data_IF_841643990406
#
_entry.id   IF_841643990406
#
_cell.length_a   1.000
_cell.length_b   1.000
_cell.length_c   1.000
_cell.angle_alpha   90.00
_cell.angle_beta   90.00
_cell.angle_gamma   90.00
#
_symmetry.space_group_name_H-M   'P 1'
#
loop_
_entity.id
_entity.type
_entity.pdbx_description
1 polymer ?
#
# COMPACT_ATOMS: atom_id res chain seq x y z
N UNK A 1 58.77 4.41 31.96
CA UNK A 1 58.10 5.78 31.08
C UNK A 1 58.06 5.01 29.44
N UNK A 2 56.68 4.79 29.27
CA UNK A 2 56.50 4.69 28.28
C UNK A 2 55.06 5.29 27.56
N UNK A 3 55.13 6.92 27.71
CA UNK A 3 54.06 7.78 26.97
C UNK A 3 53.74 7.12 25.65
N UNK A 4 52.38 6.55 25.39
CA UNK A 4 52.14 6.48 24.04
C UNK A 4 51.60 7.47 23.55
N UNK A 5 51.52 8.19 22.88
CA UNK A 5 51.26 9.13 22.35
C UNK A 5 49.90 9.00 21.68
N UNK A 6 49.02 10.22 22.24
CA UNK A 6 47.66 10.50 22.38
C UNK A 6 47.68 10.81 20.50
N UNK A 7 46.79 9.73 19.60
CA UNK A 7 46.45 10.10 18.32
C UNK A 7 45.28 10.79 18.36
N UNK A 8 45.88 11.93 17.43
CA UNK A 8 45.52 13.33 17.04
C UNK A 8 44.23 12.71 15.95
N UNK A 9 42.94 12.94 17.11
CA UNK A 9 41.78 13.07 16.58
C UNK A 9 41.35 14.21 15.28
N UNK A 10 41.55 13.83 14.13
CA UNK A 10 41.42 14.81 13.12
C UNK A 10 40.57 16.13 13.63
N UNK A 11 40.15 16.84 13.54
CA UNK A 11 39.56 17.90 13.90
C UNK A 11 39.02 17.82 12.94
N UNK A 12 37.52 18.22 12.63
CA UNK A 12 36.70 18.58 11.65
C UNK A 12 36.66 20.14 11.71
N UNK A 13 37.18 20.82 10.69
CA UNK A 13 36.87 22.23 10.15
C UNK A 13 35.53 22.68 9.72
N UNK A 14 35.11 22.55 10.96
CA UNK A 14 33.46 23.14 10.18
C UNK A 14 33.33 24.13 11.53
N UNK A 15 33.67 25.32 10.63
CA UNK A 15 32.79 26.43 11.66
C UNK A 15 31.55 27.15 11.33
N UNK A 16 30.78 26.24 12.19
CA UNK A 16 29.22 26.72 12.37
C UNK A 16 28.85 28.03 13.26
N UNK A 17 29.68 28.98 12.96
CA UNK A 17 29.77 29.98 13.73
C UNK A 17 28.16 30.82 14.63
N UNK A 18 27.30 30.56 13.89
CA UNK A 18 25.71 30.43 14.15
C UNK A 18 25.00 29.77 15.38
N UNK A 19 25.38 28.43 15.26
CA UNK A 19 24.64 27.53 16.15
C UNK A 19 25.08 27.43 17.90
N UNK A 20 23.50 27.13 18.75
CA UNK A 20 23.51 27.11 19.80
C UNK A 20 25.33 25.92 20.17
N UNK A 21 25.72 26.21 21.14
CA UNK A 21 26.77 25.13 21.54
C UNK A 21 26.41 24.10 21.77
N UNK A 22 25.70 23.59 22.76
CA UNK A 22 25.05 22.28 22.65
C UNK A 22 24.51 21.20 21.30
N UNK A 23 24.05 22.21 20.60
CA UNK A 23 23.75 21.48 19.23
C UNK A 23 25.06 21.19 17.96
N UNK A 24 25.96 22.18 18.19
CA UNK A 24 27.38 21.82 17.44
C UNK A 24 28.23 20.91 18.41
N UNK A 25 28.42 20.55 19.34
CA UNK A 25 28.50 19.29 20.09
C UNK A 25 28.19 18.20 19.60
N UNK A 26 26.76 18.14 19.41
CA UNK A 26 25.94 17.21 19.16
C UNK A 26 26.31 16.53 17.80
N UNK A 27 26.35 17.47 16.75
CA UNK A 27 26.52 17.18 15.39
C UNK A 27 27.93 17.03 15.01
N UNK A 28 28.81 17.49 16.24
CA UNK A 28 30.21 17.14 15.83
C UNK A 28 31.07 15.64 16.31
N UNK A 29 30.13 15.32 17.14
CA UNK A 29 29.96 13.88 17.35
C UNK A 29 29.46 12.92 17.12
N UNK A 30 28.24 13.47 16.03
CA UNK A 30 27.74 12.47 14.96
C UNK A 30 28.75 12.23 13.88
N UNK A 31 29.43 12.85 13.55
CA UNK A 31 30.09 13.29 12.87
C UNK A 31 31.50 12.25 12.38
N UNK A 32 31.97 12.47 14.05
CA UNK A 32 33.26 11.88 14.68
C UNK A 32 32.62 10.22 14.75
N UNK A 33 31.59 9.80 15.10
CA UNK A 33 31.35 8.14 15.75
C UNK A 33 30.07 7.76 14.59
N UNK A 34 30.27 7.98 13.49
CA UNK A 34 29.69 7.98 12.03
C UNK A 34 29.40 6.60 12.40
N UNK A 35 30.05 5.45 12.41
CA UNK A 35 29.52 3.79 12.59
C UNK A 35 28.65 3.83 13.10
N UNK A 36 28.38 4.13 14.58
CA UNK A 36 27.83 3.97 15.31
C UNK A 36 26.45 4.77 15.27
N UNK A 37 26.58 6.21 14.85
CA UNK A 37 25.08 6.68 15.09
C UNK A 37 24.39 6.16 13.35
N UNK A 38 24.80 5.61 12.22
CA UNK A 38 24.69 5.08 10.95
C UNK A 38 23.60 3.83 11.32
N UNK A 39 24.54 3.30 12.39
CA UNK A 39 23.41 2.04 12.87
C UNK A 39 21.76 2.20 13.42
N UNK A 40 21.38 3.40 14.37
CA UNK A 40 20.78 3.78 14.77
C UNK A 40 19.88 4.59 13.76
N UNK A 41 20.48 5.65 13.04
CA UNK A 41 19.21 6.02 11.89
C UNK A 41 18.81 4.87 10.81
N UNK A 42 19.56 4.07 10.71
CA UNK A 42 19.13 2.88 9.61
C UNK A 42 18.34 2.36 10.41
N UNK A 43 17.74 1.68 11.92
CA UNK A 43 16.85 1.04 12.73
C UNK A 43 15.48 2.02 12.56
N UNK A 44 16.01 3.34 13.10
CA UNK A 44 14.85 4.43 12.81
C UNK A 44 14.08 4.53 11.47
N UNK A 45 15.00 4.53 10.57
CA UNK A 45 14.61 4.35 8.80
C UNK A 45 13.63 3.10 8.60
N UNK A 46 14.22 2.01 9.00
CA UNK A 46 13.58 0.82 8.86
C UNK A 46 12.33 0.59 9.76
N UNK A 47 11.80 1.37 10.44
CA UNK A 47 10.89 1.45 11.90
C UNK A 47 10.15 2.47 11.24
N UNK A 48 10.30 3.87 10.87
CA UNK A 48 9.30 4.71 9.63
C UNK A 48 9.07 3.59 9.01
N UNK A 49 9.44 3.22 8.25
CA UNK A 49 9.25 2.14 6.66
C UNK A 49 8.28 1.33 7.19
N UNK A 50 8.16 0.24 8.45
CA UNK A 50 7.57 -0.64 8.84
C UNK A 50 6.12 0.15 9.17
N UNK A 51 6.35 1.39 9.75
CA UNK A 51 4.90 1.95 9.99
C UNK A 51 4.26 2.79 9.17
N UNK A 52 5.04 3.54 8.19
CA UNK A 52 4.14 4.08 7.04
C UNK A 52 3.51 3.23 5.83
N UNK A 53 4.49 1.78 5.77
CA UNK A 53 3.99 1.08 4.14
C UNK A 53 2.55 0.67 4.55
N UNK A 54 2.47 -0.59 5.62
CA UNK A 54 0.91 -0.93 5.89
C UNK A 54 -0.04 -0.08 5.97
N UNK A 55 0.37 1.46 6.55
CA UNK A 55 -0.93 1.94 6.56
C UNK A 55 -1.12 2.76 5.20
N UNK A 56 0.19 2.99 4.19
CA UNK A 56 -0.38 3.17 2.92
C UNK A 56 -1.36 2.65 1.80
N UNK A 57 -0.69 0.96 2.22
CA UNK A 57 -1.58 -0.16 1.48
C UNK A 57 -2.74 -0.34 1.82
N UNK A 58 -3.01 -0.18 3.60
CA UNK A 58 -4.80 0.40 3.66
C UNK A 58 -5.63 1.60 3.43
N UNK A 59 -4.85 2.73 3.56
CA UNK A 59 -5.57 3.74 2.73
C UNK A 59 -6.25 3.50 1.90
N UNK A 60 -5.40 2.76 1.21
CA UNK A 60 -5.26 2.75 -0.59
C UNK A 60 -6.43 1.79 -0.98
N UNK A 61 -6.10 0.59 -0.30
CA UNK A 61 -7.28 -0.59 -0.75
C UNK A 61 -8.82 -0.14 0.14
N UNK A 62 -8.45 0.59 1.23
CA UNK A 62 -10.02 1.08 1.50
C UNK A 62 -10.66 2.32 1.19
N UNK A 63 -10.47 2.83 -0.36
CA UNK A 63 -10.59 3.61 -0.81
C UNK A 63 -11.61 3.73 -1.72
N UNK A 64 -11.98 4.74 -2.00
CA UNK A 64 -13.81 3.84 -2.97
C UNK A 64 -13.12 3.83 -4.38
N UNK A 65 -12.03 4.96 -4.72
CA UNK A 65 -11.12 4.81 -5.94
C UNK A 65 -11.07 3.64 -6.51
N UNK A 66 -9.95 2.59 -5.33
CA UNK A 66 -9.71 1.22 -5.42
C UNK A 66 -10.84 0.51 -6.35
N UNK A 67 -11.69 0.49 -6.15
CA UNK A 67 -12.82 -0.15 -7.33
C UNK A 67 -12.11 -0.05 -8.76
N UNK A 68 -11.50 0.44 -9.06
CA UNK A 68 -11.04 1.04 -10.61
C UNK A 68 -10.10 -0.10 -11.14
N UNK A 69 -9.00 -0.49 -9.97
CA UNK A 69 -8.30 -1.49 -9.85
C UNK A 69 -8.47 -2.68 -9.79
N UNK A 70 -9.93 -3.19 -8.97
CA UNK A 70 -10.31 -4.09 -9.27
C UNK A 70 -11.00 -4.48 -10.42
N UNK A 71 -10.99 -3.95 -11.92
CA UNK A 71 -11.66 -4.38 -12.58
C UNK A 71 -13.60 -4.15 -12.39
N UNK A 72 -13.69 -3.65 -12.15
CA UNK A 72 -14.99 -3.29 -11.67
C UNK A 72 -15.04 -1.63 -11.80
N UNK A 73 -16.28 -1.39 -12.33
CA UNK A 73 -16.44 -0.04 -12.83
C UNK A 73 -17.07 0.94 -11.61
N UNK A 74 -17.27 2.22 -12.08
CA UNK A 74 -17.66 3.05 -10.24
C UNK A 74 -19.06 3.18 -10.77
N UNK A 75 -20.01 2.29 -10.30
CA UNK A 75 -21.20 2.33 -9.87
C UNK A 75 -21.85 1.97 -9.05
N UNK A 76 -22.93 2.10 -8.59
CA UNK A 76 -23.69 2.16 -7.28
C UNK A 76 -24.39 0.55 -6.81
N UNK A 77 -25.23 -0.12 -7.91
CA UNK A 77 -26.25 -1.02 -7.38
C UNK A 77 -25.25 -2.27 -8.68
N UNK A 78 -25.04 -3.27 -8.37
CA UNK A 78 -24.54 -4.28 -9.16
C UNK A 78 -25.59 -5.23 -9.32
N UNK A 79 -26.58 -5.63 -10.58
CA UNK A 79 -27.60 -6.70 -10.49
C UNK A 79 -26.84 -8.04 -11.20
N UNK A 80 -26.65 -9.17 -10.38
CA UNK A 80 -26.22 -10.07 -11.38
C UNK A 80 -27.18 -11.18 -11.52
N UNK A 81 -27.15 -11.82 -12.76
CA UNK A 81 -28.45 -12.86 -13.36
C UNK A 81 -27.65 -13.84 -14.05
N UNK A 82 -27.66 -15.04 -13.03
CA UNK A 82 -27.05 -16.29 -13.64
C UNK A 82 -28.24 -16.91 -13.94
N UNK A 83 -28.36 -18.26 -14.67
CA UNK A 83 -29.39 -19.09 -15.54
C UNK A 83 -30.34 -18.15 -16.60
N UNK A 84 -29.36 -17.60 -17.12
CA UNK A 84 -29.76 -16.83 -18.32
C UNK A 84 -31.20 -17.44 -19.48
N UNK A 85 -30.67 -18.68 -19.82
CA UNK A 85 -31.25 -19.46 -20.40
C UNK A 85 -33.11 -19.69 -19.50
N UNK A 86 -33.53 -19.82 -18.84
CA UNK A 86 -34.29 -20.31 -17.61
C UNK A 86 -34.76 -19.05 -17.51
N UNK A 87 -34.49 -17.79 -17.49
CA UNK A 87 -35.36 -16.32 -17.21
C UNK A 87 -34.93 -15.38 -17.93
N UNK A 88 -35.02 -15.96 -19.17
CA UNK A 88 -34.82 -15.04 -20.16
C UNK A 88 -35.98 -13.78 -20.29
N UNK A 89 -37.52 -14.62 -20.46
CA UNK A 89 -38.64 -13.52 -20.55
C UNK A 89 -38.34 -12.52 -19.20
N UNK A 90 -38.42 -12.97 -18.08
CA UNK A 90 -38.33 -11.89 -16.81
C UNK A 90 -36.81 -11.13 -16.92
N UNK A 91 -35.96 -11.48 -17.53
CA UNK A 91 -35.21 -10.39 -17.64
C UNK A 91 -35.22 -9.56 -18.89
N UNK A 92 -36.16 -10.07 -19.81
CA UNK A 92 -36.73 -8.76 -20.45
C UNK A 92 -37.07 -7.70 -19.98
N UNK A 93 -38.42 -8.29 -19.03
CA UNK A 93 -39.00 -7.29 -18.16
C UNK A 93 -38.15 -6.50 -17.32
N UNK A 94 -37.17 -6.98 -16.42
CA UNK A 94 -36.09 -6.54 -15.77
C UNK A 94 -35.31 -5.25 -16.53
N UNK A 95 -35.16 -5.49 -17.54
CA UNK A 95 -34.39 -4.97 -18.55
C UNK A 95 -34.94 -3.52 -18.75
N UNK A 96 -36.48 -3.76 -19.17
CA UNK A 96 -37.14 -2.85 -19.69
C UNK A 96 -37.73 -1.82 -18.27
N UNK A 97 -38.07 -2.57 -17.21
CA UNK A 97 -37.76 -1.67 -16.00
C UNK A 97 -36.65 -0.62 -15.52
N UNK A 98 -35.67 -0.96 -15.56
CA UNK A 98 -34.39 -0.30 -16.06
C UNK A 98 -33.82 0.85 -16.69
N UNK A 99 -34.56 0.30 -17.89
CA UNK A 99 -34.58 0.96 -19.22
C UNK A 99 -35.46 2.56 -18.72
N UNK A 100 -36.39 2.23 -18.00
CA UNK A 100 -37.71 3.13 -17.90
C UNK A 100 -37.52 4.46 -16.62
N UNK A 101 -36.79 3.86 -15.62
CA UNK A 101 -36.77 4.12 -14.21
C UNK A 101 -35.61 5.66 -13.92
N UNK A 102 -36.47 6.41 -13.76
CA UNK A 102 -35.85 7.68 -13.47
C UNK A 102 -35.10 7.50 -12.60
N UNK A 103 -34.88 6.97 -11.90
CA UNK A 103 -33.90 6.98 -10.47
C UNK A 103 -32.72 6.51 -11.04
N UNK A 104 -32.22 6.02 -11.95
CA UNK A 104 -30.99 5.80 -12.64
C UNK A 104 -30.80 6.71 -13.55
N UNK A 105 -29.27 7.00 -13.47
CA UNK A 105 -28.30 7.98 -14.28
C UNK A 105 -27.72 7.23 -15.58
N UNK A 106 -27.62 6.39 -15.23
CA UNK A 106 -26.85 5.35 -16.41
C UNK A 106 -26.74 3.74 -15.70
N UNK A 107 -26.80 2.72 -16.99
CA UNK A 107 -26.81 1.36 -16.85
C UNK A 107 -25.79 1.00 -18.06
N UNK A 108 -25.50 0.01 -17.77
CA UNK A 108 -24.81 -1.23 -19.22
C UNK A 108 -25.26 -2.76 -18.62
N UNK A 109 -25.00 -2.99 -19.95
CA UNK A 109 -25.21 -4.66 -19.69
C UNK A 109 -23.98 -4.86 -20.26
N UNK A 110 -23.37 -6.55 -19.14
CA UNK A 110 -22.38 -6.89 -19.51
C UNK A 110 -22.58 -8.33 -19.79
N UNK A 111 -21.85 -8.97 -20.48
CA UNK A 111 -22.68 -10.44 -20.62
C UNK A 111 -21.48 -10.98 -20.95
N UNK A 112 -21.51 -11.99 -19.85
CA UNK A 112 -19.96 -12.85 -19.61
C UNK A 112 -20.14 -14.36 -20.26
N UNK A 113 -19.17 -15.05 -20.86
CA UNK A 113 -19.35 -15.88 -21.62
C UNK A 113 -17.95 -16.90 -21.88
N UNK A 114 -17.74 -18.19 -20.87
CA UNK A 114 -16.59 -18.86 -21.23
C UNK A 114 -15.98 -19.31 -22.55
N UNK A 115 -15.32 -18.86 -23.14
CA UNK A 115 -14.53 -19.09 -24.45
C UNK A 115 -13.25 -19.84 -24.62
N UNK A 116 -13.56 -21.20 -25.67
CA UNK A 116 -12.77 -21.66 -25.99
C UNK A 116 -11.26 -20.55 -26.64
N UNK A 117 -10.02 -20.62 -26.73
CA UNK A 117 -9.06 -20.17 -27.14
C UNK A 117 -7.79 -21.52 -27.32
N UNK A 118 -6.60 -20.76 -28.32
CA UNK A 118 -5.84 -21.50 -28.72
C UNK A 118 -4.60 -21.01 -27.34
N UNK A 119 -3.89 -21.94 -26.97
CA UNK A 119 -2.56 -22.12 -26.50
C UNK A 119 -1.74 -21.67 -27.78
N UNK A 120 -0.19 -20.75 -27.05
CA UNK A 120 0.98 -21.41 -28.26
C UNK A 120 1.57 -22.84 -28.42
N UNK A 121 0.80 -23.62 -27.96
CA UNK A 121 1.04 -24.74 -27.87
C UNK A 121 0.57 -25.68 -28.78
N UNK A 122 -0.72 -25.28 -29.55
CA UNK A 122 -1.95 -25.33 -29.76
C UNK A 122 -2.84 -26.36 -28.75
N UNK A 123 -2.84 -26.12 -27.38
CA UNK A 123 -4.23 -26.58 -26.24
C UNK A 123 -4.85 -25.20 -26.48
N UNK A 124 -6.54 -26.21 -26.22
CA UNK A 124 -7.46 -25.52 -26.33
C UNK A 124 -7.83 -25.41 -24.79
N UNK A 125 -7.75 -24.30 -24.24
CA UNK A 125 -8.12 -24.02 -22.98
C UNK A 125 -9.19 -22.88 -22.54
N UNK A 126 -9.77 -22.55 -21.83
CA UNK A 126 -10.85 -21.49 -21.58
C UNK A 126 -10.51 -20.01 -20.75
N UNK A 127 -11.74 -19.28 -21.30
CA UNK A 127 -11.27 -18.30 -20.51
C UNK A 127 -12.49 -17.55 -20.66
N UNK A 128 -12.90 -16.71 -19.39
CA UNK A 128 -14.18 -15.75 -18.81
C UNK A 128 -13.67 -14.49 -20.00
N UNK A 129 -14.64 -14.38 -20.42
CA UNK A 129 -14.94 -13.31 -21.48
C UNK A 129 -16.13 -12.43 -21.43
N UNK A 130 -15.88 -11.09 -20.79
CA UNK A 130 -17.07 -10.02 -20.33
C UNK A 130 -17.09 -9.16 -22.23
N UNK A 131 -18.53 -9.12 -22.31
CA UNK A 131 -18.91 -8.72 -23.52
C UNK A 131 -19.25 -7.22 -23.51
N UNK A 132 -19.34 -5.91 -23.34
CA UNK A 132 -19.97 -5.30 -23.12
C UNK A 132 -19.52 -3.83 -24.11
N UNK A 133 -19.78 -2.78 -24.22
CA UNK A 133 -18.89 -1.41 -25.06
C UNK A 133 -18.18 -1.16 -23.79
N UNK A 134 -18.16 -1.28 -22.78
CA UNK A 134 -16.37 -0.99 -22.09
C UNK A 134 -16.61 0.69 -21.57
N UNK A 135 -17.47 1.83 -22.46
CA UNK A 135 -17.49 3.29 -22.63
C UNK A 135 -18.12 3.68 -21.02
N UNK A 136 -19.71 2.90 -20.97
CA UNK A 136 -20.46 3.76 -19.76
C UNK A 136 -19.59 3.78 -18.27
N UNK A 137 -19.33 2.46 -18.01
CA UNK A 137 -18.26 2.45 -16.71
C UNK A 137 -17.14 1.82 -16.76
N UNK A 138 -15.97 2.78 -17.11
CA UNK A 138 -14.35 2.46 -17.36
C UNK A 138 -13.60 2.32 -16.26
N UNK A 139 -12.79 1.08 -16.55
CA UNK A 139 -11.89 0.57 -16.02
C UNK A 139 -10.75 1.54 -16.11
N UNK A 140 -9.80 1.17 -15.33
CA UNK A 140 -8.06 1.64 -15.64
C UNK A 140 -7.80 0.46 -16.21
N UNK A 141 -6.75 0.92 -17.08
CA UNK A 141 -5.66 -0.01 -18.37
C UNK A 141 -4.55 -0.38 -17.43
N UNK A 142 -3.55 -0.74 -17.76
CA UNK A 142 -1.98 -1.39 -16.77
C UNK A 142 -1.23 -0.64 -18.33
N UNK A 143 -1.56 -1.29 -19.19
CA UNK A 143 -1.05 -0.95 -20.42
C UNK A 143 -1.87 -1.00 -21.74
N UNK A 144 -1.85 0.04 -22.65
CA UNK A 144 -2.57 -0.10 -23.84
C UNK A 144 -4.00 0.72 -23.35
N UNK A 145 -4.98 0.16 -23.80
CA UNK A 145 -6.44 1.38 -23.86
C UNK A 145 -7.58 -0.05 -24.05
N UNK A 146 -8.98 0.27 -23.76
CA UNK A 146 -10.06 -1.01 -23.85
C UNK A 146 -10.21 -1.28 -25.32
N UNK A 147 -10.96 -2.40 -25.65
CA UNK A 147 -11.20 -2.83 -27.10
C UNK A 147 -12.26 -1.70 -27.46
N UNK A 148 -11.81 -1.48 -28.63
CA UNK A 148 -13.39 -0.58 -29.05
C UNK A 148 -13.39 -1.35 -30.76
N UNK A 149 -12.69 -2.18 -31.15
CA UNK A 149 -13.03 -2.87 -32.44
C UNK A 149 -13.47 -4.50 -32.28
N UNK A 150 -13.93 -4.52 -33.22
CA UNK A 150 -14.62 -6.08 -33.64
C UNK A 150 -13.43 -7.13 -33.23
N UNK A 151 -11.98 -7.11 -33.86
CA UNK A 151 -10.71 -7.80 -33.61
C UNK A 151 -9.96 -7.27 -32.25
N UNK A 152 -10.83 -6.64 -31.25
CA UNK A 152 -10.03 -6.41 -29.92
C UNK A 152 -10.29 -6.77 -28.92
N UNK A 153 -9.32 -7.23 -28.11
CA UNK A 153 -9.40 -8.14 -27.18
C UNK A 153 -8.67 -7.49 -25.66
N UNK A 154 -8.98 -7.07 -24.48
CA UNK A 154 -8.07 -6.71 -23.37
C UNK A 154 -8.43 -8.05 -22.31
N UNK A 155 -6.80 -8.49 -21.79
CA UNK A 155 -7.16 -9.06 -21.17
C UNK A 155 -6.37 -8.85 -19.64
N UNK A 156 -6.86 -9.06 -18.73
CA UNK A 156 -6.26 -9.33 -17.02
C UNK A 156 -4.81 -9.54 -17.19
N UNK A 157 -4.40 -8.81 -16.00
CA UNK A 157 -2.75 -8.82 -16.00
C UNK A 157 -2.44 -10.50 -15.43
N UNK A 158 -2.94 -10.80 -14.77
CA UNK A 158 -2.56 -12.35 -14.42
C UNK A 158 -2.71 -13.71 -16.01
N UNK A 159 -3.75 -12.94 -16.55
CA UNK A 159 -4.29 -14.40 -17.79
C UNK A 159 -3.23 -13.67 -18.71
N UNK A 160 -2.88 -12.28 -18.90
CA UNK A 160 -1.47 -12.29 -20.44
C UNK A 160 -0.28 -12.47 -19.33
N UNK A 161 0.11 -12.68 -17.96
CA UNK A 161 1.36 -12.99 -17.74
C UNK A 161 1.49 -14.59 -17.65
N UNK A 162 -0.13 -15.13 -17.67
CA UNK A 162 0.17 -16.84 -17.77
C UNK A 162 0.23 -17.70 -19.30
N UNK A 163 0.07 -16.11 -19.84
CA UNK A 163 -0.33 -16.59 -21.78
C UNK A 163 1.11 -16.11 -22.26
N UNK A 164 1.90 -14.96 -20.93
CA UNK A 164 3.30 -14.39 -21.85
C UNK A 164 2.65 -13.45 -23.26
N UNK A 165 1.39 -13.18 -22.79
CA UNK A 165 1.11 -11.82 -24.28
C UNK A 165 1.43 -10.50 -24.01
N UNK A 166 1.35 -9.88 -24.68
CA UNK A 166 1.90 -8.43 -24.69
C UNK A 166 0.74 -7.42 -25.34
N UNK A 167 0.81 -6.04 -24.94
CA UNK A 167 -0.16 -5.37 -25.90
C UNK A 167 0.79 -5.32 -27.40
N UNK A 168 -0.85 -5.46 -28.36
CA UNK A 168 -0.22 -5.76 -29.71
C UNK A 168 -0.19 -6.85 -30.12
N UNK A 169 -0.26 -8.05 -29.33
CA UNK A 169 0.13 -9.46 -29.50
C UNK A 169 -1.38 -9.86 -30.04
N UNK A 170 -1.82 -11.46 -31.00
CA UNK A 170 -2.61 -12.05 -31.25
C UNK A 170 -3.24 -13.07 -30.87
N UNK A 171 -4.33 -13.49 -30.38
CA UNK A 171 -4.56 -14.71 -30.31
C UNK A 171 -5.84 -15.16 -30.57
N UNK A 172 -5.87 -16.85 -30.85
CA UNK A 172 -6.81 -16.86 -31.85
C UNK A 172 -8.30 -17.53 -30.03
N UNK A 173 -9.71 -17.03 -30.90
CA UNK A 173 -11.03 -17.31 -29.95
C UNK A 173 -11.34 -18.42 -30.85
N UNK A 174 -12.34 -19.56 -30.18
CA UNK A 174 -13.30 -20.74 -30.85
C UNK A 174 -14.46 -19.96 -30.42
N UNK A 175 -15.26 -18.61 -31.29
CA UNK A 175 -16.87 -19.30 -31.00
C UNK A 175 -17.32 -20.06 -32.09
N UNK A 176 -18.08 -20.44 -30.91
CA UNK A 176 -18.54 -22.27 -31.84
C UNK A 176 -17.78 -22.54 -32.61
N UNK A 177 -17.95 -23.14 -33.90
CA UNK A 177 -17.03 -23.41 -34.71
C UNK A 177 -16.55 -22.87 -35.60
N UNK A 178 -16.32 -21.58 -35.21
CA UNK A 178 -14.62 -20.30 -36.02
C UNK A 178 -14.26 -19.99 -34.98
N UNK A 179 -13.03 -19.92 -36.33
CA UNK A 179 -12.01 -19.40 -34.97
C UNK A 179 -12.11 -18.06 -35.52
N UNK A 180 -11.58 -17.35 -34.68
CA UNK A 180 -11.71 -15.83 -34.71
C UNK A 180 -10.21 -15.49 -34.25
N UNK A 181 -8.94 -14.63 -35.05
CA UNK A 181 -8.35 -13.84 -34.37
C UNK A 181 -8.21 -12.57 -33.78
N UNK A 182 -8.08 -12.50 -33.10
CA UNK A 182 -8.23 -10.86 -32.24
C UNK A 182 -6.69 -10.43 -31.48
N UNK A 183 -6.65 -9.32 -31.36
CA UNK A 183 -5.40 -8.59 -31.09
C UNK A 183 -5.43 -8.15 -29.78
N UNK A 184 -4.76 -8.12 -29.01
CA UNK A 184 -4.70 -7.48 -27.49
C UNK A 184 -4.35 -6.12 -27.20
N UNK A 185 -5.57 -5.48 -27.48
CA UNK A 185 -5.46 -3.67 -27.47
C UNK A 185 -5.06 -3.14 -25.96
N UNK A 186 -5.17 -4.00 -24.95
CA UNK A 186 -5.06 -3.53 -23.50
C UNK A 186 -4.74 -4.34 -22.34
N UNK A 187 -4.42 -4.00 -21.39
CA UNK A 187 -4.42 -5.22 -20.39
C UNK A 187 -4.65 -4.38 -18.63
N UNK A 188 -5.11 -5.07 -18.06
CA UNK A 188 -6.40 -4.53 -17.16
C UNK A 188 -6.10 -4.90 -15.65
N UNK A 189 -6.48 -4.47 -14.83
CA UNK A 189 -6.59 -5.56 -13.27
C UNK A 189 -7.90 -5.80 -12.99
N UNK A 190 -7.60 -7.02 -12.71
CA UNK A 190 -9.14 -7.83 -12.02
C UNK A 190 -9.00 -8.90 -11.23
N UNK A 191 -9.76 -8.70 -10.34
CA UNK A 191 -9.87 -9.79 -8.92
C UNK A 191 -10.87 -11.22 -8.85
N UNK A 192 -11.73 -10.33 -10.11
CA UNK A 192 -12.89 -11.29 -10.57
C UNK A 192 -12.55 -12.52 -10.80
N UNK A 193 -13.43 -13.55 -10.95
CA UNK A 193 -13.07 -15.35 -11.78
C UNK A 193 -11.57 -15.53 -11.07
N UNK A 194 -10.88 -14.97 -10.23
CA UNK A 194 -9.56 -15.15 -10.06
C UNK A 194 -8.36 -14.42 -10.77
N UNK A 195 -8.65 -13.64 -10.83
CA UNK A 195 -8.20 -12.86 -12.38
C UNK A 195 -7.74 -13.15 -13.39
N UNK A 196 -8.32 -14.25 -14.12
CA UNK A 196 -8.11 -14.51 -15.19
C UNK A 196 -9.25 -14.73 -15.87
N UNK A 197 -9.82 -13.13 -16.19
CA UNK A 197 -10.67 -12.85 -17.09
C UNK A 197 -10.25 -12.10 -18.97
N UNK A 198 -10.73 -11.81 -19.25
CA UNK A 198 -10.53 -10.96 -20.59
C UNK A 198 -11.51 -9.90 -21.23
N UNK A 199 -12.01 -8.52 -21.74
CA UNK A 199 -12.92 -8.10 -22.16
C UNK A 199 -13.38 -8.19 -23.61
N UNK A 200 -14.29 -7.80 -24.40
CA UNK A 200 -14.20 -7.37 -25.47
C UNK A 200 -15.85 -6.64 -25.83
N UNK A 201 -15.66 -5.70 -27.40
CA UNK A 201 -16.33 -5.28 -27.82
C UNK A 201 -17.16 -5.62 -28.20
N UNK A 202 -16.98 -6.61 -29.00
CA UNK A 202 -17.24 -7.68 -30.30
C UNK A 202 -18.67 -7.98 -29.89
N UNK A 203 -19.57 -8.54 -30.83
CA UNK A 203 -21.13 -9.28 -30.20
C UNK A 203 -20.75 -10.28 -30.29
N UNK A 204 -21.09 -11.23 -28.82
CA UNK A 204 -21.14 -12.53 -29.05
C UNK A 204 -22.39 -12.88 -29.16
N UNK A 205 -22.62 -14.22 -29.85
CA UNK A 205 -24.07 -14.60 -29.77
C UNK A 205 -24.56 -15.13 -28.43
N UNK A 206 -26.21 -14.52 -27.94
CA UNK A 206 -26.82 -14.57 -26.87
C UNK A 206 -26.98 -15.92 -26.38
N UNK A 207 -26.53 -17.26 -27.00
CA UNK A 207 -26.22 -18.47 -26.72
C UNK A 207 -25.44 -18.94 -26.37
N UNK A 208 -25.70 -19.59 -24.81
CA UNK A 208 -24.79 -20.08 -23.86
C UNK A 208 -23.72 -18.71 -23.10
N UNK A 209 -25.08 -18.05 -23.09
CA UNK A 209 -24.41 -16.75 -21.85
C UNK A 209 -24.40 -17.53 -20.67
N UNK A 210 -23.48 -17.66 -19.77
CA UNK A 210 -23.36 -17.98 -18.47
C UNK A 210 -23.99 -16.97 -17.20
N UNK A 211 -23.46 -15.55 -17.39
CA UNK A 211 -23.76 -14.56 -16.58
C UNK A 211 -24.23 -13.18 -17.50
N UNK A 212 -25.13 -12.74 -17.05
CA UNK A 212 -25.22 -11.29 -17.33
C UNK A 212 -24.89 -10.05 -15.59
N UNK A 213 -24.28 -8.86 -15.85
CA UNK A 213 -24.14 -8.33 -14.92
C UNK A 213 -24.46 -7.05 -15.49
N UNK A 214 -25.50 -6.35 -14.68
CA UNK A 214 -26.19 -5.15 -14.86
C UNK A 214 -25.63 -3.97 -13.61
N UNK A 215 -24.48 -3.40 -13.99
CA UNK A 215 -23.73 -2.26 -13.44
C UNK A 215 -24.71 -0.89 -13.51
N UNK A 216 -24.65 -0.25 -12.30
CA UNK A 216 -26.35 0.79 -12.23
C UNK A 216 -25.36 1.81 -11.27
N UNK A 217 -25.96 3.04 -12.04
CA UNK A 217 -25.54 4.58 -11.28
C UNK A 217 -26.43 5.01 -11.17
N UNK A 218 -26.81 5.20 -9.81
CA UNK A 218 -28.23 5.87 -9.34
C UNK A 218 -27.93 8.04 -9.38
N UNK A 219 -29.15 8.07 -9.64
CA UNK A 219 -29.09 9.68 -9.61
C UNK A 219 -28.86 10.51 -7.94
N UNK A 220 -28.23 11.55 -8.02
CA UNK A 220 -28.56 11.66 -6.81
C UNK A 220 -29.80 11.79 -5.89
N UNK A 221 -29.35 11.66 -4.69
CA UNK A 221 -30.68 11.39 -3.72
C UNK A 221 -31.18 10.02 -3.25
N UNK A 222 -30.80 9.33 -4.70
CA UNK A 222 -31.42 7.37 -4.45
C UNK A 222 -30.05 6.99 -3.77
N UNK A 223 -30.79 6.06 -2.86
CA UNK A 223 -29.89 5.16 -1.80
C UNK A 223 -29.72 4.03 -2.81
N UNK A 224 -28.62 3.24 -2.60
CA UNK A 224 -28.69 1.87 -3.21
C UNK A 224 -29.36 0.71 -2.65
N UNK A 225 -29.93 1.18 -1.33
CA UNK A 225 -30.61 0.49 -0.38
C UNK A 225 -32.57 0.39 -0.77
N UNK A 226 -32.65 1.84 -0.95
CA UNK A 226 -33.86 1.93 -1.36
C UNK A 226 -34.47 1.53 -2.64
N UNK A 227 -33.01 1.52 -3.74
CA UNK A 227 -33.03 1.05 -4.96
C UNK A 227 -33.02 -0.36 -5.08
N UNK A 228 -32.09 -1.15 -3.93
CA UNK A 228 -32.67 -2.56 -4.11
C UNK A 228 -33.60 -2.88 -3.29
N UNK A 229 -34.32 -2.82 -2.90
CA UNK A 229 -36.11 -3.16 -1.59
C UNK A 229 -36.57 -2.73 -2.93
N UNK A 230 -36.76 -2.11 -4.21
CA UNK A 230 -37.51 -1.97 -5.25
C UNK A 230 -37.68 -2.89 -6.13
N UNK A 231 -36.63 -3.15 -6.04
CA UNK A 231 -36.60 -4.16 -7.12
C UNK A 231 -36.19 -5.76 -7.01
N UNK A 232 -35.72 -5.86 -5.77
CA UNK A 232 -35.56 -7.01 -4.88
C UNK A 232 -36.82 -8.50 -4.96
N UNK A 233 -38.02 -8.34 -4.73
CA UNK A 233 -39.00 -8.65 -4.46
C UNK A 233 -39.28 -9.33 -5.97
N UNK A 234 -39.81 -8.30 -7.11
CA UNK A 234 -39.89 -8.21 -8.16
C UNK A 234 -39.29 -9.59 -9.06
N UNK A 235 -38.27 -9.57 -8.19
CA UNK A 235 -36.81 -10.32 -9.48
C UNK A 235 -35.70 -10.79 -8.64
N UNK A 236 -36.47 -11.83 -8.19
CA UNK A 236 -35.63 -13.02 -7.14
C UNK A 236 -34.67 -13.68 -7.86
N UNK A 237 -34.62 -14.11 -8.85
CA UNK A 237 -33.58 -14.65 -10.03
C UNK A 237 -32.76 -13.51 -10.54
N UNK A 238 -32.63 -12.65 -9.80
CA UNK A 238 -31.63 -11.74 -10.38
C UNK A 238 -30.94 -11.12 -8.63
N UNK A 239 -29.17 -11.01 -8.22
CA UNK A 239 -29.03 -11.05 -7.18
C UNK A 239 -28.74 -9.36 -7.27
N UNK A 240 -29.22 -8.49 -6.49
CA UNK A 240 -29.15 -6.92 -6.62
C UNK A 240 -28.14 -6.91 -5.27
N UNK A 241 -27.05 -5.86 -5.59
CA UNK A 241 -26.20 -5.87 -4.31
C UNK A 241 -25.42 -4.72 -4.56
N UNK A 242 -25.61 -3.37 -3.50
CA UNK A 242 -24.81 -2.05 -3.38
C UNK A 242 -23.64 -2.64 -3.54
N UNK A 243 -22.88 -1.66 -4.14
CA UNK A 243 -21.45 -2.18 -4.88
C UNK A 243 -20.48 -2.36 -3.42
N UNK A 244 -20.36 -1.50 -2.93
CA UNK A 244 -19.53 -1.27 -1.59
C UNK A 244 -20.09 -3.12 -0.65
N UNK A 245 -20.99 -3.28 -0.52
CA UNK A 245 -21.39 -4.40 0.10
C UNK A 245 -20.28 -5.73 -0.63
N UNK A 246 -20.68 -5.29 -2.03
CA UNK A 246 -20.16 -6.41 -3.15
C UNK A 246 -18.37 -6.57 -2.97
N UNK A 247 -18.15 -5.33 -2.65
CA UNK A 247 -16.84 -5.18 -2.37
C UNK A 247 -16.24 -5.84 -1.30
N UNK A 248 -17.13 -5.41 0.00
CA UNK A 248 -16.55 -6.40 1.41
C UNK A 248 -16.41 -7.74 1.30
N UNK A 249 -17.74 -8.22 0.62
CA UNK A 249 -17.63 -9.62 0.11
C UNK A 249 -16.41 -10.52 -0.03
N UNK A 250 -15.71 -9.84 -0.71
CA UNK A 250 -14.58 -10.34 -1.50
C UNK A 250 -13.01 -9.73 -1.22
N UNK A 251 -13.27 -8.44 -0.56
CA UNK A 251 -12.11 -8.12 -0.25
C UNK A 251 -12.30 -7.70 1.15
N UNK A 252 -12.90 -7.84 2.21
CA UNK A 252 -13.45 -7.08 3.52
C UNK A 252 -12.55 -7.92 4.31
N UNK A 253 -12.54 -9.27 4.07
CA UNK A 253 -10.74 -10.24 4.91
C UNK A 253 -9.82 -9.32 4.68
N UNK A 254 -9.30 -9.22 3.32
CA UNK A 254 -7.98 -8.71 3.01
C UNK A 254 -7.84 -7.26 4.27
N UNK A 255 -8.82 -6.14 3.55
CA UNK A 255 -8.75 -4.94 4.23
C UNK A 255 -8.89 -4.83 5.79
N UNK A 256 -9.50 -5.75 6.37
CA UNK A 256 -9.38 -6.08 7.53
C UNK A 256 -7.99 -6.71 8.16
N UNK A 257 -7.55 -7.65 7.44
CA UNK A 257 -6.03 -8.46 7.58
C UNK A 257 -5.20 -7.13 7.68
N UNK A 258 -4.81 -6.34 6.81
CA UNK A 258 -4.30 -5.22 6.27
C UNK A 258 -3.94 -4.40 7.63
N UNK A 259 -5.22 -4.03 7.55
CA UNK A 259 -5.75 -3.42 9.02
C UNK A 259 -4.71 -3.81 10.34
N UNK A 260 -5.11 -4.91 10.47
CA UNK A 260 -4.46 -5.24 11.94
C UNK A 260 -3.25 -5.49 12.15
N UNK A 261 -2.57 -5.92 10.82
CA UNK A 261 -0.93 -5.70 10.24
C UNK A 261 -0.59 -4.46 10.31
N UNK A 262 -1.01 -3.38 10.01
CA UNK A 262 -0.44 -2.08 10.44
C UNK A 262 -1.00 -1.67 11.74
N UNK A 263 -1.72 -2.21 12.53
CA UNK A 263 -1.16 -1.96 13.90
C UNK A 263 -0.44 -3.17 15.03
N UNK A 264 -0.20 -4.03 14.08
CA UNK A 264 0.40 -4.62 14.95
C UNK A 264 2.35 -3.95 14.68
N UNK A 265 2.30 -3.96 13.25
CA UNK A 265 3.58 -3.46 13.22
C UNK A 265 3.48 -2.07 13.68
N UNK A 266 2.91 -1.40 14.13
CA UNK A 266 3.14 -0.04 14.59
C UNK A 266 3.37 -0.36 16.22
N UNK A 267 2.66 -1.10 16.54
CA UNK A 267 3.22 -1.05 18.42
C UNK A 267 4.56 -2.24 18.39
N UNK A 268 4.64 -3.12 17.31
CA UNK A 268 6.47 -3.81 17.10
C UNK A 268 7.11 -2.93 16.63
N UNK A 269 6.86 -1.80 15.74
CA UNK A 269 8.28 -0.77 15.75
C UNK A 269 8.29 0.19 16.81
N UNK A 270 7.45 0.73 17.43
CA UNK A 270 7.87 1.30 18.84
C UNK A 270 8.51 0.59 19.72
N UNK A 271 7.97 -0.06 19.89
CA UNK A 271 8.65 -1.22 20.71
C UNK A 271 10.08 -2.14 20.57
N UNK A 272 10.39 -1.81 19.43
CA UNK A 272 11.98 -1.79 19.03
C UNK A 272 12.93 -0.48 18.60
N UNK A 273 12.41 0.53 17.94
CA UNK A 273 12.81 1.68 18.64
C UNK A 273 12.99 2.22 20.24
N UNK A 274 12.21 1.63 20.79
CA UNK A 274 12.55 1.89 22.21
C UNK A 274 13.59 1.06 22.88
N UNK A 275 13.59 -0.44 22.64
CA UNK A 275 14.88 -1.07 23.20
C UNK A 275 15.86 -0.99 22.48
N UNK A 276 15.83 -0.23 21.40
CA UNK A 276 17.45 0.22 20.22
C UNK A 276 17.79 1.29 21.14
N UNK A 277 17.05 2.42 21.18
CA UNK A 277 17.13 3.43 21.37
C UNK A 277 17.98 3.51 22.83
N UNK A 278 17.41 2.59 24.28
CA UNK A 278 17.23 2.38 25.90
C UNK A 278 19.13 1.98 25.52
N UNK A 279 19.51 0.43 24.68
CA UNK A 279 20.38 0.20 24.93
C UNK A 279 21.60 1.10 23.93
N UNK A 280 21.18 1.59 22.73
CA UNK A 280 21.98 2.75 22.06
C UNK A 280 22.47 4.07 23.54
N UNK A 281 21.25 4.48 24.04
CA UNK A 281 22.12 5.55 24.99
C UNK A 281 23.07 4.81 25.76
N UNK A 282 22.36 3.83 26.36
CA UNK A 282 23.64 3.00 27.18
C UNK A 282 24.83 2.80 27.11
N UNK A 283 25.08 2.43 25.64
CA UNK A 283 26.35 2.32 25.13
C UNK A 283 27.30 3.39 24.23
N UNK A 284 26.25 4.63 24.29
CA UNK A 284 26.77 5.75 24.00
C UNK A 284 27.88 6.64 25.64
N UNK A 285 26.66 5.80 26.56
CA UNK A 285 27.10 6.42 28.10
C UNK A 285 28.05 5.90 28.34
N UNK A 286 28.27 4.63 28.74
CA UNK A 286 29.67 3.88 28.74
C UNK A 286 31.01 4.16 28.23
N UNK A 287 30.81 4.51 27.02
CA UNK A 287 32.02 4.86 25.37
C UNK A 287 32.60 6.52 26.10
N UNK A 288 30.97 7.07 26.24
CA UNK A 288 31.27 9.04 26.52
C UNK A 288 32.17 8.79 28.34
N UNK A 289 32.16 7.64 28.79
CA UNK A 289 32.34 7.94 30.07
C UNK A 289 33.21 9.22 30.94
N UNK A 290 34.92 8.91 30.77
CA UNK A 290 35.36 9.68 30.44
C UNK A 290 35.30 11.08 30.04
N UNK A 291 34.94 11.44 28.89
CA UNK A 291 34.87 12.88 28.40
C UNK A 291 33.39 13.39 29.30
N UNK A 292 32.19 12.48 30.11
CA UNK A 292 31.58 12.79 30.95
C UNK A 292 31.98 13.00 32.22
N UNK A 293 33.42 12.17 32.58
CA UNK A 293 34.02 12.69 33.96
C UNK A 293 34.78 14.46 34.14
N UNK A 294 34.92 14.34 32.42
CA UNK A 294 35.76 15.82 32.31
C UNK A 294 34.74 17.27 32.51
N UNK A 295 33.45 16.94 31.86
CA UNK A 295 32.36 17.65 32.00
C UNK A 295 32.21 17.93 33.13
N UNK A 296 32.13 17.00 34.02
CA UNK A 296 31.25 17.19 35.56
C UNK A 296 32.23 17.69 36.30
N UNK A 297 33.79 17.44 35.92
CA UNK A 297 35.00 18.09 36.86
C UNK A 297 34.89 19.76 36.36
N UNK A 298 33.83 20.15 35.31
CA UNK A 298 34.38 21.93 34.64
C UNK A 298 33.12 22.13 35.04
N UNK A 299 31.96 21.43 36.06
CA UNK A 299 30.61 22.19 36.17
C UNK A 299 29.25 21.82 35.44
N UNK A 300 29.89 20.57 34.54
CA UNK A 300 28.35 20.37 34.14
C UNK A 300 27.47 19.46 34.86
N UNK A 301 26.05 19.91 35.25
CA UNK A 301 25.29 18.76 35.73
C UNK A 301 24.94 17.12 35.42
N UNK A 302 24.49 16.74 36.11
CA UNK A 302 23.59 15.43 35.06
C UNK A 302 22.90 16.03 34.17
N UNK A 303 21.56 16.96 34.68
CA UNK A 303 21.04 17.27 33.66
C UNK A 303 21.62 17.84 32.31
N UNK A 304 22.54 18.58 32.41
CA UNK A 304 23.17 19.04 31.16
C UNK A 304 23.98 17.96 30.10
N UNK A 305 24.02 17.10 30.87
CA UNK A 305 24.47 15.62 30.08
C UNK A 305 23.62 15.14 29.79
N UNK A 306 22.45 14.86 30.54
CA UNK A 306 20.97 14.27 29.99
C UNK A 306 20.60 14.75 28.79
N UNK A 307 20.44 16.46 28.85
CA UNK A 307 20.21 17.12 27.64
C UNK A 307 21.21 17.20 26.29
N UNK A 308 22.60 16.53 26.12
CA UNK A 308 23.18 16.49 25.33
C UNK A 308 22.75 15.39 24.16
N UNK A 309 22.65 14.09 25.51
CA UNK A 309 22.18 12.71 24.90
C UNK A 309 20.88 12.71 24.21
N UNK A 310 19.85 13.74 24.69
CA UNK A 310 18.51 14.38 24.35
C UNK A 310 18.42 14.78 22.89
N UNK A 311 19.54 15.89 22.46
CA UNK A 311 19.61 16.54 21.89
C UNK A 311 20.27 15.19 20.31
N UNK A 312 21.16 14.76 20.70
CA UNK A 312 21.83 13.42 20.00
C UNK A 312 21.12 12.70 19.48
N UNK A 313 19.56 11.82 19.74
CA UNK A 313 18.51 11.14 20.26
C UNK A 313 17.94 12.09 19.54
N UNK A 314 17.43 13.12 19.66
CA UNK A 314 16.44 14.05 18.48
C UNK A 314 16.61 13.93 17.37
N UNK A 315 17.69 14.51 16.87
CA UNK A 315 18.90 14.48 15.53
C UNK A 315 19.08 13.56 14.59
N UNK A 316 18.99 11.79 15.50
CA UNK A 316 19.19 11.05 14.96
C UNK A 316 17.77 10.43 14.66
N UNK A 317 16.60 10.74 15.41
CA UNK A 317 15.32 11.09 15.18
C UNK A 317 14.66 11.26 13.82
N UNK A 318 14.98 12.70 13.95
CA UNK A 318 14.89 13.59 13.07
C UNK A 318 15.12 12.95 11.57
N UNK A 319 16.51 12.85 11.29
CA UNK A 319 17.40 12.46 9.94
C UNK A 319 16.54 11.20 9.52
N UNK A 320 16.15 9.83 10.70
CA UNK A 320 15.83 8.84 10.57
C UNK A 320 14.42 8.98 9.90
N UNK A 321 13.56 9.84 10.40
CA UNK A 321 12.29 10.33 9.59
C UNK A 321 11.71 11.06 8.70
N UNK A 322 12.92 11.63 8.33
CA UNK A 322 12.85 12.79 6.78
C UNK A 322 12.87 11.19 6.09
N UNK A 323 14.39 10.62 6.13
CA UNK A 323 15.32 9.58 5.04
C UNK A 323 14.07 8.29 5.10
N UNK A 324 13.50 7.64 6.08
CA UNK A 324 12.43 7.06 5.82
C UNK A 324 11.17 7.09 5.68
N UNK A 325 10.65 8.26 5.55
CA UNK A 325 9.66 8.72 4.41
C UNK A 325 9.78 8.53 2.98
N UNK A 326 11.14 9.40 2.96
CA UNK A 326 11.52 9.19 1.62
C UNK A 326 12.01 7.76 1.04
N UNK A 327 12.28 6.76 1.96
CA UNK A 327 12.08 5.60 1.61
C UNK A 327 11.41 5.02 0.94
N UNK A 328 10.00 5.22 2.25
CA UNK A 328 9.11 4.44 2.09
C UNK A 328 8.34 5.06 0.56
N UNK A 329 8.32 6.36 0.33
CA UNK A 329 7.53 6.73 -0.71
C UNK A 329 8.44 6.70 -2.19
N UNK A 330 10.01 5.78 -1.92
CA UNK A 330 10.41 5.54 -3.23
C UNK A 330 10.82 4.07 -3.34
N UNK A 331 11.02 3.39 -2.30
CA UNK A 331 11.02 1.48 -2.31
C UNK A 331 9.22 0.63 -1.50
N UNK A 332 9.10 1.39 -0.55
CA UNK A 332 7.67 1.05 -0.37
C UNK A 332 6.84 1.13 -1.58
N UNK A 333 6.42 1.92 -1.94
CA UNK A 333 5.48 1.83 -3.15
C UNK A 333 5.63 1.04 -4.47
N UNK A 334 6.58 0.43 -4.41
CA UNK A 334 7.46 -0.48 -5.38
C UNK A 334 7.33 -1.61 -4.82
N UNK A 335 7.28 -2.05 -3.39
CA UNK A 335 7.58 -3.77 -2.88
C UNK A 335 5.80 -3.35 -2.55
N UNK A 336 4.88 -2.84 -2.46
CA UNK A 336 3.53 -2.84 -2.37
C UNK A 336 2.92 -2.76 -3.31
N UNK A 337 3.48 -2.36 -4.86
CA UNK A 337 2.95 -2.46 -6.18
C UNK A 337 3.42 -3.86 -6.52
N UNK A 338 4.52 -4.30 -6.15
CA UNK A 338 4.79 -5.70 -6.39
C UNK A 338 4.24 -6.69 -6.44
N UNK A 339 3.66 -7.11 -4.76
CA UNK A 339 2.69 -7.37 -3.69
C UNK A 339 1.44 -7.85 -4.37
N UNK A 340 1.03 -6.04 -4.87
CA UNK A 340 -0.49 -6.72 -5.21
C UNK A 340 -0.52 -6.48 -6.93
N UNK A 341 0.37 -6.47 -7.30
CA UNK A 341 0.95 -7.35 -8.69
C UNK A 341 0.52 -8.69 -8.69
N UNK A 342 1.14 -9.41 -7.64
CA UNK A 342 1.24 -10.53 -7.84
C UNK A 342 -0.16 -11.49 -7.76
N UNK A 343 -1.50 -10.50 -6.78
CA UNK A 343 -2.76 -11.02 -7.04
C UNK A 343 -3.50 -9.94 -8.24
N UNK A 344 -2.86 -9.63 -9.45
CA UNK A 344 -3.69 -9.16 -10.31
C UNK A 344 -3.69 -7.93 -9.97
N UNK A 345 -3.34 -6.98 -9.25
CA UNK A 345 -3.74 -5.56 -8.95
C UNK A 345 -2.35 -4.88 -9.46
N UNK A 346 -2.39 -4.12 -10.33
CA UNK A 346 -1.13 -3.51 -10.60
C UNK A 346 -1.37 -1.41 -11.20
N UNK A 347 -0.28 -1.00 -11.15
CA UNK A 347 0.04 0.42 -11.36
C UNK A 347 -1.07 1.22 -10.75
N UNK A 348 -0.95 0.32 -9.32
CA UNK A 348 -1.97 1.27 -7.92
C UNK A 348 -1.05 2.49 -7.43
N UNK A 349 -2.11 3.50 -7.68
CA UNK A 349 -1.33 4.58 -6.80
C UNK A 349 -1.17 4.62 -5.64
N UNK A 350 -0.13 4.73 -4.87
CA UNK A 350 -0.61 5.01 -3.11
C UNK A 350 -0.99 6.18 -2.56
N UNK A 351 -2.28 5.63 -1.71
CA UNK A 351 -2.95 6.84 -1.08
C UNK A 351 -2.38 7.11 0.34
N UNK A 352 -1.61 8.47 0.88
CA UNK A 352 -1.22 8.88 1.92
C UNK A 352 -2.07 9.28 3.56
N UNK A 353 -1.86 8.86 4.28
CA UNK A 353 -3.00 8.78 5.44
C UNK A 353 -2.13 10.34 5.36
N UNK A 354 -2.08 11.50 5.54
CA UNK A 354 -1.55 12.51 5.75
C UNK A 354 -1.21 12.91 7.62
N UNK A 355 -2.89 12.70 8.22
CA UNK A 355 -2.47 13.14 9.60
C UNK A 355 -1.79 11.55 10.20
N UNK A 356 -1.68 10.79 9.89
CA UNK A 356 -0.97 9.26 10.40
C UNK A 356 0.54 9.52 9.92
N UNK A 357 0.89 9.47 8.94
CA UNK A 357 2.24 9.64 8.52
C UNK A 357 3.31 10.68 8.88
N UNK A 358 1.91 12.27 9.02
CA UNK A 358 3.44 13.17 8.85
C UNK A 358 3.01 13.88 10.35
N UNK A 359 1.85 13.24 11.05
CA UNK A 359 1.51 13.82 12.81
C UNK A 359 1.63 12.42 13.31
N UNK A 360 0.75 11.93 13.61
CA UNK A 360 0.80 10.38 14.69
C UNK A 360 2.12 9.94 14.83
N UNK A 361 2.93 9.28 13.76
CA UNK A 361 4.05 8.97 13.63
C UNK A 361 5.23 9.74 13.91
N UNK A 362 5.34 10.56 14.18
CA UNK A 362 6.44 11.60 13.86
C UNK A 362 6.18 11.56 15.76
N UNK A 363 5.33 12.27 15.88
CA UNK A 363 4.82 12.35 17.59
C UNK A 363 4.98 11.24 18.17
N UNK A 364 4.49 9.90 17.64
CA UNK A 364 4.55 8.76 18.71
C UNK A 364 5.97 8.08 18.73
N UNK A 365 6.92 8.92 17.96
CA UNK A 365 7.88 8.00 17.65
C UNK A 365 9.29 9.59 18.76
N UNK A 366 8.59 10.53 18.89
CA UNK A 366 9.37 11.55 19.90
C UNK A 366 9.10 10.97 21.64
N UNK A 367 7.89 10.68 21.58
CA UNK A 367 7.40 10.39 22.64
C UNK A 367 7.52 8.85 22.99
N UNK A 368 8.48 7.96 22.72
CA UNK A 368 8.90 7.15 22.29
C UNK A 368 10.49 6.86 23.11
N UNK A 369 11.20 7.39 21.95
CA UNK A 369 12.37 8.22 21.68
C UNK A 369 12.86 8.72 22.82
N UNK A 370 12.03 9.93 23.84
CA UNK A 370 12.24 10.81 24.78
C UNK A 370 12.27 9.71 25.95
N UNK A 371 10.88 8.79 25.86
CA UNK A 371 11.39 7.69 27.27
C UNK A 371 12.66 6.83 27.26
N UNK A 372 12.48 6.39 26.11
CA UNK A 372 13.63 5.98 26.09
C UNK A 372 14.95 6.38 26.40
N UNK A 373 15.78 7.53 25.79
CA UNK A 373 16.97 7.96 26.15
C UNK A 373 16.41 8.82 28.09
N UNK A 374 15.48 8.82 28.40
CA UNK A 374 15.33 9.41 29.92
C UNK A 374 15.82 7.41 30.36
N UNK A 375 14.98 6.30 30.32
CA UNK A 375 15.59 5.36 31.00
C UNK A 375 17.01 4.71 30.13
N UNK A 376 17.65 4.84 29.57
CA UNK A 376 18.99 4.75 29.00
C UNK A 376 20.12 5.47 29.90
N UNK A 377 19.51 6.94 29.72
CA UNK A 377 20.52 7.50 30.66
C UNK A 377 20.30 7.54 32.53
N UNK A 378 19.30 6.84 32.79
CA UNK A 378 19.06 6.88 34.59
C UNK A 378 20.20 6.13 35.04
N UNK A 379 20.98 5.55 35.02
CA UNK A 379 21.98 5.01 35.19
C UNK A 379 23.17 6.07 35.57
N UNK A 380 22.98 7.21 35.08
CA UNK A 380 24.07 8.38 35.21
C UNK A 380 23.86 8.58 36.60
N UNK A 381 23.69 8.42 37.14
CA UNK A 381 23.05 9.12 38.75
C UNK A 381 24.02 8.04 40.04
N UNK A 382 24.30 6.28 39.37
CA UNK A 382 24.83 5.59 40.12
C UNK A 382 26.54 5.26 39.83
N UNK A 383 26.78 6.07 38.88
CA UNK A 383 28.18 5.89 38.56
C UNK A 383 29.46 6.94 39.64
N UNK A 384 30.18 6.12 40.57
CA UNK A 384 31.08 6.67 41.34
C UNK A 384 32.59 7.20 40.20
N UNK A 385 32.71 8.53 40.33
CA UNK A 385 33.39 8.89 39.62
C UNK A 385 34.78 8.94 39.87
N UNK A 386 35.14 8.63 41.09
CA UNK A 386 36.45 8.10 41.28
C UNK A 386 36.88 7.13 41.23
N UNK A 387 36.29 6.11 40.98
CA UNK A 387 36.06 4.50 40.32
C UNK A 387 36.52 4.57 38.82
N UNK A 388 36.22 5.18 37.97
CA UNK A 388 36.05 5.63 36.31
C UNK A 388 37.91 6.33 36.35
N UNK A 389 38.15 7.01 36.93
CA UNK A 389 39.34 7.90 36.75
C UNK A 389 40.65 6.75 37.62
N UNK A 390 40.46 5.46 38.24
CA UNK A 390 41.56 4.93 38.93
C UNK A 390 41.52 3.84 37.66
N UNK A 391 40.76 3.60 36.71
CA UNK A 391 41.14 2.36 35.67
C UNK A 391 41.81 2.93 34.46
N UNK A 392 41.62 4.44 34.19
CA UNK A 392 42.56 4.64 33.27
C UNK A 392 44.16 5.60 33.52
N UNK A 393 44.33 4.99 34.91
CA UNK A 393 46.02 5.37 35.03
C UNK A 393 46.41 3.98 35.41
#
# INVERSE_FOLDING_TARGET
>A
SITRPLKDKKQSNLSFSSLPQRLFLALSDLLSKKKIYFTMISVTILSVFILILPMSVYTTISDKSFINYMGIGSYDVRIDISEIADNKDKMNILLEKIKNDDSIEKYDIIKSKLIDYKTSKGNIEKIWIDFSTQTTFPIKYVYGSMPLKDDEISLSKIKADDLSKKVGDEMTLMLGNKEKKVKISGIFSDLTNGGKTARASFKADDEDMIWMIIPVKLKDKVTSEDFIKKYQDDFTFAKLSDTKVYINQIFGNTIATVYNITWVGFFASLFLIFTITVLFIRMLYLKDSGENALLKSIGFTNKDIFIQYFIKSALILSLGLILGNVFSLSIGDKLASAILSAIGISNVQFLRDTLFSYVSVPLSMIIITALATYLGARGLNKMNISQILKEDI
#
